data_IF_086856872171
#
_entry.id   IF_086856872171
#
_cell.length_a   1.000
_cell.length_b   1.000
_cell.length_c   1.000
_cell.angle_alpha   90.00
_cell.angle_beta   90.00
_cell.angle_gamma   90.00
#
_symmetry.space_group_name_H-M   'P 1'
#
loop_
_entity.id
_entity.type
_entity.pdbx_description
1 polymer ?
#
# COMPACT_ATOMS: atom_id res chain seq x y z
N UNK A 1 -14.93 23.37 3.36
CA UNK A 1 -14.94 22.20 4.45
C UNK A 1 -13.73 21.83 4.45
N UNK A 2 -13.06 21.52 5.66
CA UNK A 2 -12.03 21.48 6.40
C UNK A 2 -11.77 19.97 6.50
N UNK A 3 -11.86 18.68 5.46
CA UNK A 3 -11.98 17.07 5.78
C UNK A 3 -10.63 17.26 6.54
N UNK A 4 -11.01 16.79 8.12
CA UNK A 4 -9.48 16.60 8.40
C UNK A 4 -9.04 15.10 7.93
N UNK A 5 -7.95 14.75 7.74
CA UNK A 5 -7.17 14.01 6.98
C UNK A 5 -7.07 12.78 7.63
N UNK A 6 -7.27 12.96 9.07
CA UNK A 6 -7.56 11.72 9.81
C UNK A 6 -8.71 10.61 9.89
N UNK A 7 -10.00 11.08 8.63
CA UNK A 7 -10.84 10.37 8.36
C UNK A 7 -11.03 9.37 7.85
N UNK A 8 -9.68 9.05 6.78
CA UNK A 8 -10.01 8.09 6.10
C UNK A 8 -9.30 6.96 6.74
N UNK A 9 -8.07 6.66 8.17
CA UNK A 9 -7.44 5.60 8.17
C UNK A 9 -7.87 5.46 9.70
N UNK A 10 -7.52 3.92 9.43
CA UNK A 10 -8.10 3.37 11.49
C UNK A 10 -7.45 4.59 12.25
N UNK A 11 -8.15 4.64 13.59
CA UNK A 11 -7.76 5.61 14.49
C UNK A 11 -7.19 4.67 15.37
N UNK A 12 -5.74 4.84 15.70
CA UNK A 12 -4.70 4.61 16.62
C UNK A 12 -5.50 4.98 18.06
N UNK A 13 -5.99 4.98 18.73
CA UNK A 13 -6.06 5.12 20.49
C UNK A 13 -5.22 4.19 21.21
N UNK A 14 -4.80 4.90 22.24
CA UNK A 14 -4.12 4.09 23.23
C UNK A 14 -4.69 3.86 24.48
N UNK A 15 -5.94 3.96 24.62
CA UNK A 15 -6.64 3.61 25.80
C UNK A 15 -7.92 2.57 25.78
N UNK A 16 -7.87 2.26 24.47
CA UNK A 16 -8.73 0.98 23.71
C UNK A 16 -7.87 -0.13 23.01
N UNK A 17 -5.83 0.27 23.16
CA UNK A 17 -5.12 -0.63 22.15
C UNK A 17 -4.72 -1.72 23.98
N UNK A 18 -4.77 -2.91 23.32
CA UNK A 18 -4.20 -3.80 24.54
C UNK A 18 -2.88 -4.82 23.64
N UNK A 19 -1.83 -4.18 24.33
CA UNK A 19 -0.70 -4.30 23.35
C UNK A 19 -0.49 -5.40 23.52
N UNK A 20 -0.86 -6.70 24.32
CA UNK A 20 -1.12 -8.27 24.31
C UNK A 20 -1.18 -9.04 23.15
N UNK A 21 -1.68 -8.08 22.05
CA UNK A 21 -2.81 -9.32 20.92
C UNK A 21 -2.30 -8.13 19.76
N UNK A 22 -1.58 -7.62 19.90
CA UNK A 22 -1.05 -6.38 18.97
C UNK A 22 -0.22 -7.94 17.62
N UNK A 23 -0.66 -7.77 16.98
CA UNK A 23 0.13 -8.69 15.62
C UNK A 23 0.55 -7.39 14.48
N UNK A 24 1.62 -7.53 13.47
CA UNK A 24 1.21 -6.80 12.40
C UNK A 24 0.15 -6.91 11.36
N UNK A 25 0.01 -8.23 11.53
CA UNK A 25 -1.47 -8.29 10.98
C UNK A 25 -3.01 -7.80 11.48
N UNK A 26 -2.79 -6.75 12.08
CA UNK A 26 -4.22 -6.46 12.56
C UNK A 26 -4.41 -5.10 11.87
N UNK A 27 -5.76 -4.78 11.76
CA UNK A 27 -5.88 -3.68 10.58
C UNK A 27 -5.14 -2.39 11.42
N UNK A 28 -5.56 -2.23 12.22
CA UNK A 28 -4.95 -0.58 12.97
C UNK A 28 -3.23 -0.52 12.78
N UNK A 29 -2.72 -1.88 12.45
CA UNK A 29 -1.50 -1.55 11.83
C UNK A 29 -1.26 -1.30 10.67
N UNK A 30 -1.42 -2.34 10.13
CA UNK A 30 -1.33 -2.62 8.39
C UNK A 30 -1.93 -1.05 7.86
N UNK A 31 -3.12 -0.53 8.52
CA UNK A 31 -3.65 0.72 7.98
C UNK A 31 -2.59 1.93 7.96
N UNK A 32 -1.67 2.14 8.41
CA UNK A 32 -0.57 3.20 9.20
C UNK A 32 0.93 2.59 8.73
N UNK A 33 0.98 1.42 9.18
CA UNK A 33 2.54 1.08 9.09
C UNK A 33 2.76 -0.01 8.14
N UNK A 34 3.92 -0.12 7.21
CA UNK A 34 4.28 -1.58 6.17
C UNK A 34 4.47 -2.57 7.14
N UNK A 35 4.20 -3.76 6.93
CA UNK A 35 4.41 -4.77 7.69
C UNK A 35 5.33 -5.91 7.13
N UNK A 36 5.55 -5.54 5.56
CA UNK A 36 6.60 -6.10 4.77
C UNK A 36 7.44 -5.22 3.90
N UNK A 37 8.77 -5.53 3.80
CA UNK A 37 9.62 -4.98 3.07
C UNK A 37 9.64 -5.69 1.61
N UNK A 38 9.75 -5.17 0.59
CA UNK A 38 9.66 -5.40 -0.77
C UNK A 38 10.79 -5.17 -1.41
N UNK A 39 12.33 -5.42 -1.77
CA UNK A 39 13.44 -5.15 -2.40
C UNK A 39 13.02 -5.73 -3.94
N UNK A 40 13.50 -4.56 -4.84
CA UNK A 40 13.77 -4.52 -6.43
C UNK A 40 15.31 -4.62 -6.90
N UNK A 41 15.50 -5.95 -7.32
CA UNK A 41 16.95 -5.67 -8.13
C UNK A 41 16.67 -6.47 -9.53
N UNK A 42 17.65 -5.99 -9.68
CA UNK A 42 18.21 -6.45 -11.48
C UNK A 42 18.78 -5.33 -12.57
N UNK A 43 19.40 -5.72 -12.94
CA UNK A 43 20.28 -4.88 -14.49
C UNK A 43 19.75 -3.68 -14.64
N UNK A 44 20.61 -3.15 -15.03
CA UNK A 44 20.47 -1.57 -15.50
C UNK A 44 19.42 -1.32 -16.34
N UNK A 45 18.36 -0.71 -17.10
CA UNK A 45 17.51 -0.40 -17.69
C UNK A 45 16.23 -0.85 -17.89
N UNK A 46 16.09 -2.05 -16.37
CA UNK A 46 15.25 -3.04 -16.31
C UNK A 46 14.06 -2.45 -15.79
N UNK A 47 13.69 -1.37 -15.21
CA UNK A 47 12.52 -0.43 -14.86
C UNK A 47 12.19 -1.16 -13.46
N UNK A 48 13.21 -1.13 -12.91
CA UNK A 48 13.18 -1.38 -11.34
C UNK A 48 11.86 -0.58 -10.76
N UNK A 49 12.92 1.04 -10.89
CA UNK A 49 11.60 1.98 -10.14
C UNK A 49 10.16 2.21 -10.70
N UNK A 50 10.57 2.14 -12.02
CA UNK A 50 8.89 2.22 -12.82
C UNK A 50 8.05 0.60 -12.27
N UNK A 51 8.58 -0.04 -11.74
CA UNK A 51 7.62 -1.81 -11.14
C UNK A 51 7.69 -0.93 -9.73
N UNK A 52 8.44 -0.36 -8.75
CA UNK A 52 7.72 0.10 -7.64
C UNK A 52 6.70 1.11 -7.94
N UNK A 53 6.83 2.47 -8.91
CA UNK A 53 5.93 3.19 -8.87
C UNK A 53 4.36 2.77 -9.43
N UNK A 54 4.77 1.50 -10.13
CA UNK A 54 3.17 0.67 -10.28
C UNK A 54 2.42 0.23 -9.64
N UNK A 55 3.36 -0.55 -8.42
CA UNK A 55 2.63 -1.02 -7.17
C UNK A 55 1.93 0.02 -6.49
N UNK A 56 3.01 1.21 -6.60
CA UNK A 56 2.67 2.29 -4.85
C UNK A 56 2.21 3.17 -5.43
N UNK A 57 2.10 3.71 -6.57
CA UNK A 57 1.34 5.16 -7.15
C UNK A 57 2.45 6.61 -6.50
N UNK A 58 3.81 5.92 -6.20
CA UNK A 58 4.58 6.99 -5.80
C UNK A 58 6.05 6.66 -6.69
N UNK A 59 6.51 7.73 -7.11
CA UNK A 59 7.43 8.26 -7.78
C UNK A 59 8.61 8.15 -6.61
N UNK A 60 9.70 7.27 -6.47
CA UNK A 60 10.80 6.92 -5.89
C UNK A 60 11.74 7.56 -6.36
N UNK A 61 11.83 8.46 -6.92
CA UNK A 61 13.20 9.23 -7.79
C UNK A 61 13.16 10.95 -6.68
N UNK A 62 13.52 11.47 -6.18
CA UNK A 62 13.29 12.53 -5.45
C UNK A 62 14.41 13.69 -5.59
N UNK A 63 15.69 13.34 -6.28
CA UNK A 63 16.48 13.75 -6.91
C UNK A 63 16.83 14.69 -7.97
N UNK A 64 16.98 15.87 -8.41
CA UNK A 64 16.35 16.64 -9.38
C UNK A 64 17.54 15.86 -10.73
N UNK A 65 19.01 15.89 -10.28
CA UNK A 65 20.03 14.80 -11.08
C UNK A 65 19.62 13.42 -11.11
N UNK A 66 18.95 12.80 -10.31
CA UNK A 66 18.29 11.44 -11.02
C UNK A 66 17.34 11.80 -11.81
N UNK A 67 16.22 12.82 -11.95
CA UNK A 67 15.32 12.98 -12.48
C UNK A 67 15.90 13.30 -14.08
N UNK A 68 16.69 13.97 -13.91
CA UNK A 68 17.77 14.08 -15.34
C UNK A 68 18.14 12.99 -15.79
N UNK A 69 19.06 12.71 -15.45
CA UNK A 69 19.86 11.18 -15.73
C UNK A 69 19.29 10.01 -15.81
N UNK A 70 17.88 9.98 -14.97
CA UNK A 70 17.29 8.52 -15.66
C UNK A 70 18.26 7.54 -14.79
N UNK A 71 18.76 7.81 -13.52
CA UNK A 71 19.49 6.43 -13.08
C UNK A 71 18.94 6.88 -11.60
N UNK A 72 18.85 5.61 -10.83
CA UNK A 72 18.43 5.63 -9.45
C UNK A 72 20.13 5.60 -8.89
N UNK A 73 20.50 6.40 -7.91
CA UNK A 73 21.36 6.43 -7.12
C UNK A 73 21.70 6.30 -5.52
N UNK A 74 20.39 6.65 -5.15
CA UNK A 74 19.90 7.03 -3.72
C UNK A 74 18.83 6.16 -3.87
N UNK A 75 18.62 5.38 -2.57
CA UNK A 75 17.99 4.14 -2.38
C UNK A 75 16.52 4.93 -2.56
N UNK A 76 15.63 5.04 -3.06
CA UNK A 76 14.31 5.11 -3.49
C UNK A 76 13.46 4.74 -2.34
N UNK A 77 12.50 4.88 -1.37
CA UNK A 77 11.61 3.93 -0.69
C UNK A 77 10.06 4.42 -0.49
N UNK A 78 8.94 4.07 -1.10
CA UNK A 78 7.95 3.64 -1.11
C UNK A 78 7.14 2.96 -0.34
N UNK A 79 5.73 3.22 0.24
CA UNK A 79 4.85 2.92 1.10
C UNK A 79 3.71 1.80 -0.31
N UNK A 80 2.81 1.27 0.11
CA UNK A 80 1.97 0.43 -0.43
C UNK A 80 0.45 0.01 0.15
N UNK A 81 -0.52 0.21 -0.07
CA UNK A 81 -1.12 -0.52 0.68
C UNK A 81 -1.93 -1.87 -0.88
N UNK A 82 -2.08 -3.07 0.05
CA UNK A 82 -2.86 -3.88 -1.25
C UNK A 82 -3.70 -4.46 -0.29
N UNK A 83 -5.20 -4.56 -1.21
CA UNK A 83 -6.64 -4.81 -0.85
C UNK A 83 -6.74 -6.15 -1.82
N UNK A 84 -7.91 -7.04 -1.51
CA UNK A 84 -7.95 -8.60 -1.97
C UNK A 84 -9.75 -8.04 -1.96
N UNK A 85 -10.01 -8.49 -2.65
CA UNK A 85 -11.71 -8.36 -3.10
C UNK A 85 -11.85 -10.40 -2.77
N UNK A 86 -13.25 -10.46 -2.01
CA UNK A 86 -13.32 -11.47 -1.39
C UNK A 86 -14.36 -11.90 -2.48
N UNK A 87 -14.89 -11.08 -3.18
CA UNK A 87 -16.55 -11.74 -4.24
C UNK A 87 -16.08 -12.55 -4.86
N UNK A 88 -17.15 -13.68 -5.20
CA UNK A 88 -16.69 -14.72 -5.91
C UNK A 88 -16.91 -14.48 -7.30
N UNK A 89 -17.22 -13.27 -8.01
CA UNK A 89 -17.03 -12.51 -9.18
C UNK A 89 -16.13 -12.10 -9.58
N UNK A 90 -15.06 -11.46 -8.36
CA UNK A 90 -13.88 -11.22 -9.04
C UNK A 90 -12.49 -12.20 -8.89
N UNK A 91 -12.32 -12.87 -10.15
CA UNK A 91 -11.03 -13.20 -10.41
C UNK A 91 -10.02 -13.01 -10.22
N UNK A 92 -9.00 -13.67 -9.84
CA UNK A 92 -7.60 -13.37 -9.42
C UNK A 92 -7.11 -13.31 -11.03
N UNK A 93 -5.96 -12.49 -11.22
CA UNK A 93 -5.51 -11.95 -10.44
C UNK A 93 -6.07 -10.12 -10.07
N UNK A 94 -7.42 -9.71 -10.70
CA UNK A 94 -8.16 -8.49 -10.56
C UNK A 94 -8.87 -8.21 -9.28
N UNK A 95 -9.01 -9.20 -8.73
CA UNK A 95 -9.37 -9.15 -7.53
C UNK A 95 -8.07 -8.78 -6.11
N UNK A 96 -6.45 -8.50 -6.75
CA UNK A 96 -6.06 -7.78 -6.04
C UNK A 96 -5.66 -6.22 -6.41
N UNK A 97 -5.46 -5.64 -5.83
CA UNK A 97 -5.21 -3.83 -6.14
C UNK A 97 -4.37 -3.84 -4.96
N UNK A 98 -3.28 -2.81 -5.71
CA UNK A 98 -2.84 -1.68 -4.65
C UNK A 98 -2.84 0.11 -4.86
N UNK A 99 -2.55 0.36 -3.99
CA UNK A 99 -2.83 2.02 -3.28
C UNK A 99 -1.94 2.57 -2.68
N UNK A 100 -1.69 3.93 -3.05
CA UNK A 100 -1.12 4.36 -2.12
C UNK A 100 -1.43 4.74 -0.61
N UNK A 101 0.05 4.60 0.18
CA UNK A 101 0.02 4.69 1.61
C UNK A 101 -1.78 5.37 2.44
N UNK A 102 -1.89 6.69 1.55
CA UNK A 102 -2.98 7.22 1.71
C UNK A 102 -4.08 6.98 1.40
N UNK A 103 -4.37 5.94 0.60
CA UNK A 103 -6.15 5.78 0.12
C UNK A 103 -6.39 5.00 1.25
N UNK A 104 -7.76 5.02 1.42
CA UNK A 104 -8.68 5.14 2.52
C UNK A 104 -8.97 3.14 2.99
N UNK A 105 -9.26 3.09 4.01
CA UNK A 105 -8.80 1.36 4.29
C UNK A 105 -9.64 0.16 3.68
N UNK A 106 -11.25 1.28 3.13
CA UNK A 106 -11.78 -0.07 2.82
C UNK A 106 -12.46 0.96 1.35
N UNK A 107 -11.35 0.93 0.36
CA UNK A 107 -12.07 1.80 -0.85
C UNK A 107 -12.63 0.68 -2.11
N UNK A 108 -13.59 0.69 -2.66
CA UNK A 108 -14.43 0.29 -3.68
C UNK A 108 -14.19 -0.55 -4.51
N UNK A 109 -14.20 -1.68 -4.91
CA UNK A 109 -13.89 -2.67 -5.84
C UNK A 109 -14.20 -1.99 -7.16
N UNK A 110 -13.45 -1.77 -8.48
CA UNK A 110 -14.12 -1.26 -9.73
C UNK A 110 -14.84 -2.20 -10.02
N UNK A 111 -14.52 -3.06 -10.41
CA UNK A 111 -15.20 -4.58 -10.54
C UNK A 111 -16.49 -5.03 -10.17
N UNK A 112 -16.60 -5.13 -8.97
CA UNK A 112 -18.22 -5.62 -8.07
C UNK A 112 -18.80 -4.44 -7.52
N UNK A 113 -17.92 -3.02 -6.72
CA UNK A 113 -18.65 -2.31 -6.77
C UNK A 113 -18.76 -2.49 -4.94
N UNK A 114 -18.16 -3.33 -4.32
CA UNK A 114 -17.93 -3.48 -3.17
C UNK A 114 -16.96 -3.07 -2.12
N UNK A 115 -17.37 -2.87 -0.94
CA UNK A 115 -15.61 -2.20 -0.12
C UNK A 115 -14.39 -3.57 0.33
N UNK A 116 -13.60 -3.27 -0.28
CA UNK A 116 -12.62 -4.11 -0.30
C UNK A 116 -11.44 -3.51 1.26
N UNK A 117 -11.15 -4.58 2.15
CA UNK A 117 -10.31 -4.41 3.17
C UNK A 117 -8.71 -4.38 2.86
N UNK A 118 -8.15 -3.72 3.45
CA UNK A 118 -6.59 -3.75 3.30
C UNK A 118 -6.40 -5.63 3.84
N UNK A 119 -5.80 -6.26 2.51
CA UNK A 119 -5.49 -7.83 3.03
C UNK A 119 -4.82 -7.96 3.62
N UNK A 120 -5.27 -9.35 4.61
CA UNK A 120 -4.35 -9.89 5.32
C UNK A 120 -4.07 -11.50 4.88
N UNK A 121 -2.56 -11.45 4.87
CA UNK A 121 -2.49 -12.37 3.84
C UNK A 121 -2.22 -13.70 5.10
N UNK A 122 -2.97 -13.94 6.30
CA UNK A 122 -3.32 -14.89 6.74
C UNK A 122 -4.33 -15.79 6.88
N UNK A 123 -5.71 -14.67 6.58
CA UNK A 123 -7.02 -15.72 5.64
C UNK A 123 -6.72 -16.27 4.58
N UNK A 124 -6.16 -16.85 4.03
CA UNK A 124 -6.70 -17.71 3.15
C UNK A 124 -7.51 -18.92 2.95
#
# INVERSE_FOLDING_TARGET
MNINEKDKLAEQNLETLDVTKLTPLNEDVISRQPTINLRTIGHVAHGKSTLVHAISGVHTVRFKHEKETHITIKLGYANAKIYQCTNPDCLPPECYKSYESSKENNPICPTTGERIPVHNPQTS
#
